data_IF_000857215408
#
_entry.id   IF_000857215408
#
_cell.length_a   1.000
_cell.length_b   1.000
_cell.length_c   1.000
_cell.angle_alpha   90.00
_cell.angle_beta   90.00
_cell.angle_gamma   90.00
#
_symmetry.space_group_name_H-M   'P 1'
#
loop_
_entity.id
_entity.type
_entity.pdbx_description
1 polymer ?
#
# COMPACT_ATOMS: atom_id res chain seq x y z
N UNK A 1 -66.51 -0.42 -28.78
CA UNK A 1 -66.24 0.35 -27.39
C UNK A 1 -64.94 -0.24 -26.76
N UNK A 2 -64.15 0.43 -26.40
CA UNK A 2 -62.60 0.11 -26.33
C UNK A 2 -62.80 -0.60 -24.89
N UNK A 3 -62.22 -1.51 -24.44
CA UNK A 3 -61.89 -1.52 -23.06
C UNK A 3 -60.19 -2.27 -23.08
N UNK A 4 -59.38 -1.25 -22.85
CA UNK A 4 -57.71 -1.60 -22.51
C UNK A 4 -57.48 -2.10 -21.21
N UNK A 5 -57.05 -3.32 -21.34
CA UNK A 5 -56.69 -3.64 -20.11
C UNK A 5 -55.14 -3.82 -20.07
N UNK A 6 -54.21 -2.80 -19.16
CA UNK A 6 -53.06 -2.39 -19.29
C UNK A 6 -52.43 -3.35 -17.85
N UNK A 7 -51.06 -4.47 -19.12
CA UNK A 7 -50.62 -4.85 -18.08
C UNK A 7 -49.34 -4.09 -17.38
N UNK A 8 -49.01 -4.36 -15.84
CA UNK A 8 -48.30 -3.61 -15.46
C UNK A 8 -47.00 -4.26 -15.44
N UNK A 9 -45.51 -3.36 -16.37
CA UNK A 9 -44.39 -3.52 -15.96
C UNK A 9 -44.04 -3.26 -14.86
N UNK A 10 -43.64 -3.32 -13.93
CA UNK A 10 -42.64 -2.92 -13.26
C UNK A 10 -41.32 -3.19 -13.32
N UNK A 11 -40.74 -2.02 -14.04
CA UNK A 11 -39.41 -1.88 -14.37
C UNK A 11 -38.87 -1.29 -12.96
N UNK A 12 -37.96 -2.32 -12.49
CA UNK A 12 -36.99 -1.82 -11.35
C UNK A 12 -36.06 -0.95 -11.63
N UNK A 13 -35.77 0.33 -11.69
CA UNK A 13 -35.11 1.38 -11.91
C UNK A 13 -33.80 0.98 -11.27
N UNK A 14 -32.53 0.51 -11.33
CA UNK A 14 -31.12 1.04 -10.14
C UNK A 14 -30.95 2.24 -10.41
N UNK A 15 -31.04 2.06 -8.90
CA UNK A 15 -30.70 3.68 -7.93
C UNK A 15 -28.94 3.42 -8.05
N UNK A 16 -28.42 4.12 -9.16
CA UNK A 16 -26.70 4.53 -9.16
C UNK A 16 -26.86 5.45 -7.91
N UNK A 17 -26.30 5.06 -7.49
CA UNK A 17 -25.47 5.96 -5.73
C UNK A 17 -25.01 7.23 -6.66
N UNK A 18 -25.01 8.14 -6.54
CA UNK A 18 -24.00 9.23 -6.97
C UNK A 18 -22.72 9.13 -5.74
N UNK A 19 -21.41 9.20 -6.45
CA UNK A 19 -20.56 9.62 -5.70
C UNK A 19 -20.20 10.89 -5.40
N UNK A 20 -20.01 10.96 -4.24
CA UNK A 20 -19.82 12.42 -3.84
C UNK A 20 -18.30 13.16 -4.75
N UNK A 21 -19.10 14.45 -5.29
CA UNK A 21 -18.02 14.97 -6.24
C UNK A 21 -17.53 16.07 -5.11
N UNK A 22 -16.16 15.71 -4.14
CA UNK A 22 -15.63 16.68 -3.45
C UNK A 22 -14.52 16.44 -3.47
N UNK A 23 -13.69 16.32 -4.50
CA UNK A 23 -12.42 16.61 -5.53
C UNK A 23 -12.33 16.92 -6.65
N UNK A 24 -12.84 17.93 -6.59
CA UNK A 24 -12.25 18.76 -7.87
C UNK A 24 -10.80 19.37 -7.65
N UNK A 25 -10.01 18.94 -8.32
CA UNK A 25 -8.58 19.27 -8.47
C UNK A 25 -8.93 20.53 -8.87
N UNK A 26 -8.44 22.13 -8.38
CA UNK A 26 -7.89 23.05 -9.04
C UNK A 26 -7.11 23.45 -9.04
N UNK A 27 -6.70 24.06 -10.49
CA UNK A 27 -5.34 24.31 -10.62
C UNK A 27 -4.82 25.16 -9.76
N UNK A 28 -3.56 25.17 -9.62
CA UNK A 28 -2.96 25.86 -8.64
C UNK A 28 -2.59 27.38 -9.02
N UNK A 29 -3.78 28.00 -8.81
CA UNK A 29 -3.17 29.48 -8.72
C UNK A 29 -3.03 29.89 -7.64
N UNK A 30 -1.64 30.50 -7.05
CA UNK A 30 -1.29 31.37 -6.41
C UNK A 30 -0.22 30.52 -5.77
N UNK A 31 1.33 31.20 -6.34
CA UNK A 31 2.82 30.61 -5.56
C UNK A 31 2.50 31.58 -4.00
N UNK A 32 1.98 31.08 -3.07
CA UNK A 32 2.54 31.03 -1.57
C UNK A 32 4.48 31.53 -1.29
N UNK A 33 5.07 32.59 -1.14
CA UNK A 33 6.28 32.12 -0.96
C UNK A 33 6.58 31.74 0.32
N UNK A 34 7.03 30.80 0.27
CA UNK A 34 7.70 29.98 1.57
C UNK A 34 7.87 28.18 1.57
N UNK A 35 7.15 27.49 0.41
CA UNK A 35 7.48 25.88 0.17
C UNK A 35 8.75 25.76 -0.10
N UNK A 36 9.72 25.91 0.72
CA UNK A 36 11.34 25.06 0.36
C UNK A 36 11.12 23.58 0.87
N UNK A 37 11.22 23.14 -0.25
CA UNK A 37 11.34 21.58 -0.01
C UNK A 37 12.81 20.83 0.40
N UNK A 38 12.29 20.57 1.49
CA UNK A 38 14.22 19.97 1.93
C UNK A 38 14.63 19.11 1.31
N UNK A 39 14.95 19.16 0.63
CA UNK A 39 16.28 17.84 -0.07
C UNK A 39 17.20 17.31 1.25
N UNK A 40 16.44 16.26 1.41
CA UNK A 40 17.41 15.43 2.11
C UNK A 40 17.56 14.49 1.20
N UNK A 41 18.92 14.57 0.34
CA UNK A 41 19.70 13.68 0.07
C UNK A 41 19.60 12.42 1.12
N UNK A 42 19.17 11.56 1.48
CA UNK A 42 19.56 10.43 2.18
C UNK A 42 21.29 9.96 2.05
N UNK A 43 22.21 10.16 2.89
CA UNK A 43 23.50 10.22 2.88
C UNK A 43 23.75 8.23 2.59
N UNK A 44 24.46 8.11 1.37
CA UNK A 44 24.57 6.51 1.29
C UNK A 44 25.53 6.51 2.07
N UNK A 45 25.73 5.76 3.55
CA UNK A 45 26.70 5.86 4.17
C UNK A 45 25.98 4.41 5.23
N UNK A 46 26.88 3.04 5.12
CA UNK A 46 27.12 2.79 6.11
C UNK A 46 26.16 2.00 7.41
N UNK A 47 25.07 1.36 6.79
CA UNK A 47 23.87 0.30 7.72
C UNK A 47 24.39 -1.03 6.98
N UNK A 48 25.23 -1.13 6.35
CA UNK A 48 25.46 -2.74 5.22
C UNK A 48 25.97 -3.72 5.98
N UNK A 49 26.45 -3.41 7.10
CA UNK A 49 27.39 -4.10 7.81
C UNK A 49 27.04 -4.65 9.21
N UNK A 50 25.93 -4.88 9.60
CA UNK A 50 24.97 -5.05 11.08
C UNK A 50 24.05 -6.05 10.52
N UNK A 51 24.07 -6.31 9.43
CA UNK A 51 22.65 -7.38 8.97
C UNK A 51 22.81 -8.64 8.72
N UNK A 52 22.48 -10.00 9.33
CA UNK A 52 23.06 -11.18 8.11
C UNK A 52 22.78 -10.31 6.80
N UNK A 53 22.50 -11.54 5.65
CA UNK A 53 22.57 -11.00 4.16
C UNK A 53 21.12 -11.30 4.08
N UNK A 54 20.89 -10.16 4.16
CA UNK A 54 19.17 -10.77 3.85
C UNK A 54 18.94 -10.22 2.53
N UNK A 55 18.23 -11.39 1.42
CA UNK A 55 17.53 -11.31 0.51
C UNK A 55 16.73 -10.46 0.46
N UNK A 56 16.86 -9.37 -0.37
CA UNK A 56 15.61 -8.02 -0.54
C UNK A 56 15.83 -8.23 -1.82
N UNK A 57 14.76 -8.71 -2.34
CA UNK A 57 13.85 -8.37 -4.10
C UNK A 57 13.27 -6.74 -3.46
N UNK A 58 13.65 -5.69 -4.50
CA UNK A 58 13.40 -5.00 -4.24
C UNK A 58 12.56 -4.99 -5.74
N UNK A 59 10.67 -4.36 -5.46
CA UNK A 59 10.12 -4.35 -6.16
C UNK A 59 10.41 -2.82 -7.42
N UNK A 60 10.57 -1.92 -6.85
CA UNK A 60 10.79 -0.60 -7.39
C UNK A 60 9.98 0.62 -7.03
N UNK A 61 10.00 2.03 -7.40
CA UNK A 61 9.45 2.59 -7.14
C UNK A 61 8.22 2.82 -8.74
N UNK A 62 7.09 3.23 -8.07
CA UNK A 62 5.87 3.18 -9.16
C UNK A 62 4.84 4.66 -8.30
N UNK A 63 4.92 5.82 -9.59
CA UNK A 63 4.41 7.00 -8.99
C UNK A 63 2.76 6.55 -9.85
N UNK A 64 1.66 6.94 -9.61
CA UNK A 64 -0.08 6.70 -9.34
C UNK A 64 -0.75 7.75 -8.92
N UNK A 65 -1.08 8.93 -9.39
CA UNK A 65 -1.84 10.31 -9.39
C UNK A 65 -0.67 11.05 -8.21
N UNK A 66 -1.01 11.13 -6.98
CA UNK A 66 -0.57 11.55 -5.59
C UNK A 66 0.23 10.71 -5.09
N UNK A 67 0.26 9.44 -5.26
CA UNK A 67 1.11 8.42 -4.78
C UNK A 67 2.08 8.22 -5.28
N UNK A 68 3.45 7.55 -4.89
CA UNK A 68 4.17 6.91 -4.83
C UNK A 68 4.37 5.93 -3.93
N UNK A 69 4.44 5.00 -4.45
CA UNK A 69 4.64 3.66 -3.84
C UNK A 69 5.97 2.89 -4.68
N UNK A 70 6.48 2.11 -3.52
CA UNK A 70 7.76 1.37 -3.37
C UNK A 70 7.60 0.12 -2.43
N UNK A 71 8.34 -1.25 -2.96
CA UNK A 71 8.11 -2.43 -2.19
C UNK A 71 9.24 -3.37 -1.98
N UNK A 72 9.49 -3.68 -1.04
CA UNK A 72 10.39 -4.70 -0.89
C UNK A 72 9.94 -5.71 -0.04
N UNK A 73 10.74 -6.81 -0.79
CA UNK A 73 10.11 -8.61 0.06
C UNK A 73 11.25 -8.75 0.49
N UNK A 74 11.62 -9.48 1.67
CA UNK A 74 12.43 -9.85 2.43
C UNK A 74 11.95 -11.65 2.97
N UNK A 75 13.03 -11.99 3.99
CA UNK A 75 12.51 -13.25 4.51
C UNK A 75 11.19 -12.90 5.69
N UNK A 76 10.62 -13.66 6.35
CA UNK A 76 9.03 -13.17 6.78
C UNK A 76 9.79 -13.09 8.77
N UNK A 77 9.39 -12.07 8.67
CA UNK A 77 10.16 -11.18 10.17
C UNK A 77 9.30 -10.91 11.02
N UNK A 78 9.58 -11.70 12.84
CA UNK A 78 8.38 -10.93 13.90
C UNK A 78 8.41 -9.26 13.68
N UNK A 79 7.89 -9.18 14.47
CA UNK A 79 7.25 -7.65 14.99
C UNK A 79 6.82 -7.40 16.88
N UNK A 80 6.92 -6.39 17.03
CA UNK A 80 6.88 -6.06 18.00
C UNK A 80 4.89 -5.60 17.98
N UNK A 81 3.70 -6.25 18.91
CA UNK A 81 2.60 -5.76 18.59
C UNK A 81 1.90 -5.07 19.92
N UNK A 82 1.19 -5.02 20.01
CA UNK A 82 0.14 -4.57 21.58
C UNK A 82 -0.68 -5.66 21.58
N UNK A 83 -0.31 -5.67 22.82
CA UNK A 83 -1.38 -6.75 23.81
C UNK A 83 -1.13 -6.40 24.94
N UNK A 84 -2.25 -6.32 25.03
CA UNK A 84 -3.11 -6.11 27.10
C UNK A 84 -1.78 -5.09 27.75
N UNK A 85 -1.80 -4.01 26.57
CA UNK A 85 -1.77 -2.73 27.11
C UNK A 85 0.09 -2.63 27.34
N UNK A 86 0.75 -3.80 26.70
CA UNK A 86 2.58 -3.71 26.72
C UNK A 86 2.72 -4.01 25.47
N UNK A 87 3.99 -3.64 24.87
CA UNK A 87 4.51 -4.19 23.48
C UNK A 87 4.97 -5.71 23.94
N UNK A 88 4.35 -6.38 22.98
CA UNK A 88 5.08 -8.34 22.76
C UNK A 88 5.77 -8.10 21.82
N UNK A 89 6.89 -9.13 21.77
CA UNK A 89 7.56 -9.54 20.55
C UNK A 89 6.69 -10.96 19.93
N UNK A 90 5.62 -10.60 18.85
CA UNK A 90 5.41 -12.10 17.96
C UNK A 90 6.64 -12.35 16.90
N UNK A 91 6.61 -13.76 17.20
CA UNK A 91 7.34 -14.40 15.75
C UNK A 91 6.44 -14.18 14.50
N UNK A 92 7.68 -14.39 13.19
CA UNK A 92 7.12 -14.80 12.24
C UNK A 92 6.10 -16.25 12.23
N UNK A 93 4.95 -15.87 12.21
CA UNK A 93 3.63 -17.04 11.43
C UNK A 93 4.20 -18.30 10.94
N UNK A 94 4.07 -19.38 11.63
CA UNK A 94 5.01 -20.37 11.03
C UNK A 94 4.80 -21.23 9.79
N UNK A 95 3.85 -20.78 8.86
CA UNK A 95 3.67 -21.03 7.55
C UNK A 95 3.97 -19.89 6.24
N UNK A 96 4.72 -18.77 6.92
CA UNK A 96 4.99 -17.29 6.33
C UNK A 96 6.66 -17.47 6.06
N UNK A 97 6.91 -17.16 4.67
CA UNK A 97 7.87 -17.23 4.13
C UNK A 97 8.89 -15.91 3.51
N UNK A 98 7.96 -14.79 3.71
CA UNK A 98 8.40 -13.49 2.50
C UNK A 98 7.59 -12.67 3.95
N UNK A 99 8.42 -11.61 3.90
CA UNK A 99 7.87 -9.91 4.65
C UNK A 99 7.85 -9.62 3.45
N UNK A 100 6.84 -8.23 3.07
CA UNK A 100 6.82 -7.55 2.67
C UNK A 100 6.42 -6.16 3.21
N UNK A 101 7.83 -4.97 2.72
CA UNK A 101 7.25 -3.77 3.03
C UNK A 101 6.48 -3.03 2.45
N UNK A 102 5.90 -2.05 2.19
CA UNK A 102 4.94 -1.35 1.29
C UNK A 102 5.38 0.62 1.72
N UNK A 103 5.95 1.48 1.42
CA UNK A 103 5.93 2.14 1.55
C UNK A 103 5.05 3.48 0.49
N UNK A 104 3.73 3.69 0.93
CA UNK A 104 2.74 4.51 0.72
C UNK A 104 3.45 6.07 0.70
N UNK A 105 3.46 6.80 0.11
CA UNK A 105 3.68 8.06 0.02
C UNK A 105 3.82 9.21 -0.67
N UNK A 106 3.45 10.05 -0.15
CA UNK A 106 3.25 11.59 -1.03
C UNK A 106 4.56 11.65 -2.26
N UNK A 107 3.63 11.51 -3.21
CA UNK A 107 4.80 11.72 -4.61
C UNK A 107 5.23 13.20 -4.95
N UNK A 108 4.77 14.01 -4.35
CA UNK A 108 5.96 15.55 -4.33
C UNK A 108 6.52 15.27 -3.17
N UNK A 109 6.14 15.24 -1.76
CA UNK A 109 7.30 15.39 -0.79
C UNK A 109 7.73 13.99 -0.54
N UNK A 110 7.48 12.79 -1.01
CA UNK A 110 7.85 11.84 -0.66
C UNK A 110 7.42 11.34 1.13
N UNK A 111 6.70 11.79 1.69
CA UNK A 111 6.55 11.89 3.07
C UNK A 111 5.70 10.42 3.47
N UNK A 112 5.76 9.30 4.56
CA UNK A 112 4.74 8.62 4.70
C UNK A 112 3.08 8.78 4.86
N UNK A 113 2.54 7.93 3.87
CA UNK A 113 1.31 7.95 4.26
C UNK A 113 0.42 7.24 4.83
N UNK A 114 0.21 7.79 6.69
CA UNK A 114 0.06 7.00 7.09
C UNK A 114 -2.09 6.90 7.29
N UNK A 115 -2.67 6.24 7.87
CA UNK A 115 -4.39 5.52 8.18
C UNK A 115 -4.81 5.53 7.06
N UNK A 116 -3.95 4.91 5.58
CA UNK A 116 -4.18 4.07 4.39
C UNK A 116 -4.85 3.14 4.75
N UNK A 117 -5.68 2.58 4.19
CA UNK A 117 -6.09 0.79 4.18
C UNK A 117 -5.58 0.45 2.76
N UNK A 118 -4.06 -0.63 3.29
CA UNK A 118 -3.18 -1.23 2.27
C UNK A 118 -3.42 -2.34 2.43
N UNK A 119 -3.59 -2.86 1.20
CA UNK A 119 -4.50 -4.24 0.66
C UNK A 119 -3.00 -5.14 -0.34
N UNK A 120 -2.10 -5.95 0.09
CA UNK A 120 -1.15 -6.60 -1.06
C UNK A 120 -1.63 -8.30 -1.70
N UNK A 121 -1.83 -8.59 -2.75
CA UNK A 121 -2.00 -9.88 -3.37
C UNK A 121 -1.12 -10.24 -4.15
N UNK A 122 -0.58 -11.41 -4.33
CA UNK A 122 0.54 -12.36 -4.87
C UNK A 122 -0.34 -13.40 -5.62
N UNK A 123 -0.34 -12.78 -6.74
CA UNK A 123 -0.37 -13.38 -8.25
C UNK A 123 0.35 -14.37 -8.99
N UNK A 124 0.21 -15.78 -9.34
CA UNK A 124 0.91 -16.37 -10.36
C UNK A 124 1.13 -16.39 -11.64
N UNK A 125 1.67 -16.62 -12.74
CA UNK A 125 1.92 -16.44 -14.13
C UNK A 125 0.52 -16.72 -14.82
N UNK A 126 -0.65 -17.20 -13.99
CA UNK A 126 -1.53 -17.27 -15.00
C UNK A 126 -2.93 -16.33 -14.15
N UNK A 127 -2.15 -15.48 -13.48
CA UNK A 127 -3.37 -14.77 -12.57
C UNK A 127 -3.94 -14.87 -11.73
N UNK A 128 -3.79 -16.10 -11.25
CA UNK A 128 -4.56 -16.72 -10.43
C UNK A 128 -4.07 -16.21 -8.95
N UNK A 129 -5.20 -15.92 -8.03
CA UNK A 129 -4.60 -15.09 -6.81
C UNK A 129 -3.83 -16.35 -5.89
N UNK A 130 -2.58 -16.09 -5.21
CA UNK A 130 -1.89 -17.06 -4.40
C UNK A 130 -2.12 -16.79 -3.06
N UNK A 131 -2.17 -15.62 -2.43
CA UNK A 131 -2.32 -14.97 -1.40
C UNK A 131 -2.82 -13.57 -1.14
N UNK A 132 -3.70 -13.35 -0.51
CA UNK A 132 -4.27 -11.29 -0.02
C UNK A 132 -4.49 -11.45 0.99
N UNK A 133 -3.35 -10.11 1.77
CA UNK A 133 -3.84 -9.56 3.07
C UNK A 133 -3.68 -8.40 2.89
N UNK A 134 -4.47 -7.50 4.11
CA UNK A 134 -4.20 -6.67 4.56
C UNK A 134 -2.89 -6.19 5.13
N UNK A 135 -2.42 -5.07 5.28
CA UNK A 135 -0.82 -4.70 5.24
C UNK A 135 -1.00 -3.25 6.52
N UNK A 136 0.25 -4.16 7.75
CA UNK A 136 -0.23 -3.16 9.22
C UNK A 136 0.80 -1.87 8.88
N UNK A 137 0.51 -0.78 9.10
CA UNK A 137 1.32 0.16 9.78
C UNK A 137 2.33 -0.04 10.46
N UNK A 138 3.61 -0.02 10.40
CA UNK A 138 4.15 0.01 11.48
C UNK A 138 5.75 0.27 11.04
N UNK A 139 6.59 0.65 12.36
CA UNK A 139 7.92 1.27 11.88
C UNK A 139 8.69 -0.11 12.84
N UNK A 140 10.28 0.28 11.91
CA UNK A 140 11.32 -0.22 11.99
C UNK A 140 12.46 0.21 12.19
N UNK A 141 13.70 -0.30 13.25
CA UNK A 141 14.32 1.05 13.07
C UNK A 141 15.53 1.28 11.71
N UNK A 142 15.23 0.50 10.80
CA UNK A 142 16.38 0.58 9.43
C UNK A 142 15.59 1.18 8.51
N UNK A 143 14.38 0.71 8.26
CA UNK A 143 13.32 1.26 7.13
C UNK A 143 12.19 2.34 7.70
N UNK A 144 12.34 2.43 8.59
CA UNK A 144 11.46 3.47 9.43
C UNK A 144 9.97 3.08 9.00
N UNK A 145 8.75 4.35 9.17
CA UNK A 145 7.52 3.82 9.03
C UNK A 145 7.05 3.36 7.65
N UNK A 146 6.47 2.27 7.61
CA UNK A 146 5.73 1.63 6.38
C UNK A 146 4.88 0.93 6.76
N UNK A 147 4.00 -0.18 5.23
CA UNK A 147 3.03 -0.73 5.75
C UNK A 147 3.80 -2.44 5.62
N UNK A 148 3.46 -3.22 6.44
CA UNK A 148 4.33 -4.22 6.77
C UNK A 148 3.44 -5.81 6.66
N UNK A 149 3.88 -7.08 6.21
CA UNK A 149 3.35 -8.05 6.73
C UNK A 149 3.84 -9.16 5.75
N UNK A 150 3.81 -10.36 6.88
CA UNK A 150 4.14 -11.91 6.06
C UNK A 150 3.19 -12.34 5.07
N UNK A 151 4.26 -13.45 4.26
CA UNK A 151 3.33 -13.60 3.34
C UNK A 151 3.56 -15.55 3.46
N UNK A 152 2.90 -16.17 2.25
CA UNK A 152 3.25 -17.31 2.01
C UNK A 152 4.13 -17.77 0.47
N UNK A 153 4.41 -17.55 0.25
CA UNK A 153 4.77 -18.32 -1.41
C UNK A 153 4.95 -19.53 -1.71
N UNK A 154 4.43 -20.67 -2.10
CA UNK A 154 4.51 -21.58 -2.35
C UNK A 154 5.96 -22.33 -3.25
N UNK A 155 6.43 -21.66 -4.06
CA UNK A 155 7.34 -22.07 -4.75
C UNK A 155 8.51 -21.39 -5.55
N UNK A 156 9.68 -21.05 -5.48
CA UNK A 156 10.53 -20.07 -6.33
C UNK A 156 10.14 -20.09 -7.98
N UNK A 157 9.59 -19.18 -8.14
CA UNK A 157 9.26 -17.99 -9.62
C UNK A 157 9.01 -17.05 -9.95
N UNK A 158 7.95 -16.56 -10.86
CA UNK A 158 7.81 -15.30 -10.95
C UNK A 158 6.45 -14.96 -10.82
N UNK A 159 5.86 -13.96 -9.88
CA UNK A 159 4.75 -13.36 -9.85
C UNK A 159 4.37 -11.94 -9.93
N UNK A 160 3.13 -11.96 -9.93
CA UNK A 160 2.33 -10.27 -9.84
C UNK A 160 2.34 -9.90 -8.10
N UNK A 161 2.37 -9.04 -8.25
CA UNK A 161 2.23 -8.01 -6.69
C UNK A 161 1.57 -7.30 -6.98
N UNK A 162 0.23 -6.86 -6.25
CA UNK A 162 -0.69 -6.05 -6.60
C UNK A 162 -1.17 -5.59 -5.47
N UNK A 163 -0.50 -4.04 -5.14
CA UNK A 163 -0.87 -3.07 -3.93
C UNK A 163 -2.09 -2.50 -4.46
N UNK A 164 -2.94 -2.26 -3.33
CA UNK A 164 -4.10 -1.54 -3.48
C UNK A 164 -4.00 -0.46 -2.07
N UNK A 165 -4.40 0.90 -2.29
CA UNK A 165 -4.58 1.83 -0.75
C UNK A 165 -5.52 2.84 -1.12
N UNK A 166 -6.52 2.63 -0.33
CA UNK A 166 -7.95 3.52 0.13
C UNK A 166 -7.39 5.00 0.31
N UNK A 167 -7.71 6.04 0.30
CA UNK A 167 -7.35 7.22 0.34
C UNK A 167 -7.17 7.33 2.10
N UNK A 168 -6.23 8.25 3.18
CA UNK A 168 -5.49 8.37 4.18
C UNK A 168 -6.78 8.93 4.90
N UNK A 169 -7.27 8.68 6.17
CA UNK A 169 -8.55 9.58 6.41
C UNK A 169 -7.80 10.71 7.63
N UNK A 170 -6.15 11.12 7.46
CA UNK A 170 -6.14 11.83 8.33
C UNK A 170 -6.63 13.19 7.83
N UNK A 171 -6.84 14.68 8.63
CA UNK A 171 -7.14 15.72 8.17
C UNK A 171 -5.95 16.31 7.64
N UNK A 172 -6.02 17.16 7.18
CA UNK A 172 -5.49 17.81 5.85
C UNK A 172 -5.28 19.08 5.65
N UNK A 173 -4.29 19.96 6.42
CA UNK A 173 -4.65 21.66 5.85
C UNK A 173 -4.20 21.78 4.57
N UNK A 174 -4.14 23.43 4.57
CA UNK A 174 -4.17 24.57 3.46
C UNK A 174 -5.00 24.05 2.45
N UNK A 175 -5.75 24.71 1.93
CA UNK A 175 -7.24 24.78 1.01
C UNK A 175 -6.88 24.70 -0.69
N UNK A 176 -5.42 24.40 -0.91
CA UNK A 176 -5.15 24.06 -2.64
C UNK A 176 -4.58 22.83 -2.48
N UNK A 177 -3.44 22.88 -1.43
CA UNK A 177 -2.44 21.84 -1.54
C UNK A 177 -2.85 20.13 -0.31
N UNK A 178 -3.78 20.63 -0.14
CA UNK A 178 -4.47 19.87 1.67
C UNK A 178 -5.61 18.62 0.60
N UNK A 179 -6.14 19.02 -0.72
CA UNK A 179 -6.95 18.31 -1.53
C UNK A 179 -6.50 17.56 -2.33
N UNK A 180 -6.18 16.11 -1.43
CA UNK A 180 -4.86 14.98 -2.62
C UNK A 180 -5.06 13.63 -1.88
N UNK A 181 -4.92 12.60 -2.81
CA UNK A 181 -4.95 11.92 -2.20
C UNK A 181 -6.19 11.00 -2.11
N UNK A 182 -7.23 11.66 -3.21
CA UNK A 182 -8.52 11.78 -2.57
C UNK A 182 -9.38 10.41 -3.38
N UNK A 183 -8.85 9.49 -3.85
CA UNK A 183 -9.02 8.05 -4.88
C UNK A 183 -8.27 7.28 -4.34
N UNK A 184 -8.76 5.97 -4.41
CA UNK A 184 -7.92 4.68 -3.95
C UNK A 184 -6.97 4.46 -5.53
N UNK A 185 -5.71 4.07 -5.16
CA UNK A 185 -4.59 3.68 -6.17
C UNK A 185 -4.13 1.89 -5.84
N UNK A 186 -3.99 1.97 -6.98
CA UNK A 186 -3.60 0.78 -7.38
C UNK A 186 -2.39 0.02 -8.27
N UNK A 187 -1.66 -0.24 -7.71
CA UNK A 187 -0.33 -0.66 -8.43
C UNK A 187 0.28 -2.15 -8.86
N UNK A 188 0.26 -2.13 -9.98
CA UNK A 188 1.06 -4.03 -10.07
C UNK A 188 2.56 -3.78 -10.50
N UNK A 189 3.46 -4.57 -9.95
CA UNK A 189 4.49 -5.27 -10.32
C UNK A 189 4.22 -6.67 -10.92
N UNK A 190 4.91 -6.83 -12.18
CA UNK A 190 4.94 -8.19 -12.84
C UNK A 190 6.30 -8.34 -12.93
N UNK A 191 5.97 -9.83 -13.06
CA UNK A 191 7.70 -10.83 -13.47
C UNK A 191 8.44 -10.10 -12.33
N UNK A 192 8.06 -10.61 -11.08
CA UNK A 192 9.09 -10.24 -9.72
C UNK A 192 9.41 -11.51 -9.40
N UNK A 193 10.42 -11.73 -9.21
CA UNK A 193 10.98 -12.96 -8.91
C UNK A 193 11.14 -13.40 -7.23
N UNK A 194 10.00 -14.02 -7.02
CA UNK A 194 9.89 -14.65 -5.05
C UNK A 194 10.63 -15.93 -5.19
N UNK A 195 11.28 -16.31 -3.59
CA UNK A 195 10.94 -17.97 -3.74
C UNK A 195 10.75 -18.09 -2.06
N UNK A 196 10.42 -19.35 -1.45
CA UNK A 196 10.33 -19.03 -0.30
C UNK A 196 11.50 -18.93 0.61
N UNK A 197 11.85 -17.84 1.23
CA UNK A 197 12.56 -17.68 2.07
C UNK A 197 12.14 -18.51 3.49
N UNK A 198 13.28 -18.40 4.20
CA UNK A 198 13.35 -19.13 5.76
C UNK A 198 12.77 -17.65 6.32
N UNK A 199 12.42 -17.87 7.97
CA UNK A 199 12.43 -16.80 8.78
C UNK A 199 13.35 -16.34 8.86
N UNK A 200 13.45 -14.93 9.62
CA UNK A 200 13.96 -14.30 10.33
C UNK A 200 14.53 -14.63 11.83
N UNK A 201 15.41 -15.57 12.09
CA UNK A 201 16.06 -15.50 13.33
C UNK A 201 16.51 -14.60 14.08
N UNK A 202 15.50 -13.46 14.71
CA UNK A 202 15.68 -12.44 15.33
C UNK A 202 15.70 -12.57 16.87
#
# INVERSE_FOLDING_TARGET
MIKIAKILLMSLTLIIATINSYCLSQPATQEEPGYRVPGQTLPQSQTQTAMPQMHNVNLGQRVSGDYMIESVAHQASGRYEWQNNQLVWVPAEPNTNIHFEVFLRDARSRTILPYSNVVLGIYDQNNRLVESKPMAFMWHPVTGYHYGNNFTVPATGNYSVRINATPPEFARANKALGNRWCQPVSVTYTNVRLMPMGQLVE
#
